data_IF_194922280048
#
_entry.id   IF_194922280048
#
_cell.length_a   1.000
_cell.length_b   1.000
_cell.length_c   1.000
_cell.angle_alpha   90.00
_cell.angle_beta   90.00
_cell.angle_gamma   90.00
#
_symmetry.space_group_name_H-M   'P 1'
#
loop_
_entity.id
_entity.type
_entity.pdbx_description
1 polymer ?
#
# COMPACT_ATOMS: atom_id res chain seq x y z
N UNK A 1 8.11 -0.27 -6.94
CA UNK A 1 7.40 1.05 -6.57
C UNK A 1 6.01 1.16 -6.53
N UNK A 2 4.51 1.74 -6.45
CA UNK A 2 3.29 1.59 -6.41
C UNK A 2 2.80 2.75 -7.11
N UNK A 3 1.98 2.46 -7.70
CA UNK A 3 1.35 3.77 -8.52
C UNK A 3 0.08 3.56 -8.47
N UNK A 4 -0.57 2.86 -8.71
CA UNK A 4 -2.26 2.90 -9.09
C UNK A 4 -2.34 1.70 -7.60
N UNK A 5 -1.82 0.97 -6.71
CA UNK A 5 -2.31 0.23 -5.87
C UNK A 5 -2.96 -1.58 -6.18
N UNK A 6 -3.14 -1.60 -7.13
CA UNK A 6 -4.31 -2.38 -7.99
C UNK A 6 -3.40 -4.05 -8.08
N UNK A 7 -2.47 -4.11 -8.58
CA UNK A 7 -1.42 -5.29 -8.57
C UNK A 7 -1.38 -5.68 -6.88
N UNK A 8 -0.55 -4.49 -6.30
CA UNK A 8 -0.26 -4.87 -4.89
C UNK A 8 -1.31 -5.47 -3.68
N UNK A 9 -2.98 -4.80 -4.13
CA UNK A 9 -3.68 -4.88 -3.30
C UNK A 9 -4.41 -6.26 -3.05
N UNK A 10 -4.45 -6.67 -4.88
CA UNK A 10 -4.55 -8.38 -5.30
C UNK A 10 -3.75 -9.31 -5.04
N UNK A 11 -2.49 -9.10 -4.41
CA UNK A 11 -1.21 -9.79 -4.53
C UNK A 11 -1.80 -10.18 -3.11
N UNK A 12 -1.54 -9.20 -1.85
CA UNK A 12 -1.79 -9.46 -0.30
C UNK A 12 -3.37 -10.09 -0.61
N UNK A 13 -4.30 -9.53 -1.21
CA UNK A 13 -5.45 -10.64 -1.19
C UNK A 13 -5.44 -12.36 -1.26
N UNK A 14 -4.40 -12.16 -2.58
CA UNK A 14 -4.17 -13.70 -2.68
C UNK A 14 -3.13 -14.36 -1.68
N UNK A 15 -2.34 -13.70 -0.27
CA UNK A 15 -1.86 -14.02 0.15
C UNK A 15 -2.30 -14.91 1.55
N UNK A 16 -3.47 -13.66 1.51
CA UNK A 16 -4.24 -14.27 2.70
C UNK A 16 -5.41 -15.09 2.25
N UNK A 17 -5.74 -15.32 1.24
CA UNK A 17 -6.77 -16.40 1.14
C UNK A 17 -5.56 -17.78 0.51
N UNK A 18 -4.36 -17.95 0.66
CA UNK A 18 -3.42 -18.70 0.99
C UNK A 18 -2.83 -18.92 2.56
N UNK A 19 -3.53 -18.15 3.24
CA UNK A 19 -3.52 -18.85 4.99
C UNK A 19 -2.63 -18.12 5.66
N UNK A 20 -2.10 -16.59 4.71
CA UNK A 20 -1.06 -15.72 5.27
C UNK A 20 -1.59 -14.98 6.64
N UNK A 21 -1.02 -14.66 7.97
CA UNK A 21 -2.09 -14.35 8.91
C UNK A 21 -1.21 -13.20 8.93
N UNK A 22 -0.80 -12.29 7.94
CA UNK A 22 0.01 -11.03 8.17
C UNK A 22 0.45 -10.81 7.10
N UNK A 23 0.45 -9.25 6.19
CA UNK A 23 1.09 -9.08 4.83
C UNK A 23 1.49 -7.55 5.17
N UNK A 24 2.95 -7.28 5.28
CA UNK A 24 3.16 -5.97 5.39
C UNK A 24 4.37 -5.79 4.00
N UNK A 25 3.90 -4.39 3.07
CA UNK A 25 3.87 -4.08 1.77
C UNK A 25 5.58 -3.24 2.14
N UNK A 26 6.39 -3.38 1.06
CA UNK A 26 7.36 -2.15 1.09
C UNK A 26 7.51 -1.94 -0.35
N UNK A 27 7.86 -0.82 -1.25
CA UNK A 27 8.28 -0.05 -1.43
C UNK A 27 9.24 0.57 -1.71
N UNK A 28 10.62 1.27 -2.74
CA UNK A 28 11.15 2.61 -2.71
C UNK A 28 10.59 3.57 -2.85
N UNK A 29 9.87 4.14 -3.63
CA UNK A 29 8.79 5.12 -4.76
C UNK A 29 6.93 4.80 -4.15
N UNK A 30 6.70 5.36 -3.77
CA UNK A 30 5.00 5.40 -3.41
C UNK A 30 4.83 6.78 -4.56
N UNK A 31 4.20 6.59 -5.81
CA UNK A 31 3.43 7.24 -6.38
C UNK A 31 2.15 7.29 -6.46
N UNK A 32 1.79 6.39 -5.43
CA UNK A 32 0.12 6.75 -4.86
C UNK A 32 -0.68 7.67 -6.00
N UNK A 33 -1.02 7.28 -7.19
CA UNK A 33 -2.01 7.99 -8.19
C UNK A 33 -3.42 7.27 -8.06
N UNK A 34 -4.20 8.21 -8.52
CA UNK A 34 -5.93 7.72 -9.20
C UNK A 34 -6.36 7.25 -7.36
N UNK A 35 -6.84 5.56 -7.48
CA UNK A 35 -7.67 4.94 -6.60
C UNK A 35 -6.57 4.69 -5.69
N UNK A 36 -5.27 4.88 -5.52
CA UNK A 36 -4.32 3.98 -4.65
C UNK A 36 -4.83 4.68 -3.19
N UNK A 37 -5.12 5.50 -2.89
CA UNK A 37 -5.34 5.99 -1.76
C UNK A 37 -6.26 5.16 -0.77
N UNK A 38 -7.78 5.44 -1.58
CA UNK A 38 -8.45 4.08 -1.19
C UNK A 38 -8.54 2.70 -0.94
N UNK A 39 -7.56 2.25 -2.28
CA UNK A 39 -7.17 0.64 -2.22
C UNK A 39 -6.63 0.68 -0.62
N UNK A 40 -5.69 1.20 -0.64
CA UNK A 40 -4.31 1.46 0.05
C UNK A 40 -5.33 1.07 1.31
N UNK A 41 -6.16 2.01 1.70
CA UNK A 41 -7.05 2.42 3.16
C UNK A 41 -7.84 0.71 3.30
N UNK A 42 -8.56 0.50 2.14
CA UNK A 42 -9.10 -0.71 2.32
C UNK A 42 -8.83 -2.20 1.99
N UNK A 43 -7.73 -2.15 1.87
CA UNK A 43 -7.07 -3.12 1.61
C UNK A 43 -6.83 -4.07 3.13
N UNK A 44 -6.41 -5.50 3.44
CA UNK A 44 -5.83 -6.23 4.88
C UNK A 44 -4.47 -5.79 4.68
N UNK A 45 -3.82 -5.35 3.89
CA UNK A 45 -2.31 -5.35 4.06
C UNK A 45 -2.64 -4.54 6.08
N UNK A 46 -1.49 -4.66 6.92
CA UNK A 46 -1.26 -4.39 8.00
C UNK A 46 -0.54 -2.91 8.08
N UNK A 47 0.51 -2.48 6.87
CA UNK A 47 1.20 -2.05 6.93
C UNK A 47 2.05 -1.76 5.48
N UNK A 48 1.77 -0.14 4.72
CA UNK A 48 2.88 0.07 3.68
C UNK A 48 3.92 1.12 3.72
N UNK A 49 4.84 0.60 3.73
CA UNK A 49 6.21 1.07 3.77
C UNK A 49 7.04 1.55 2.90
N UNK A 50 6.96 2.86 2.86
CA UNK A 50 8.01 3.64 1.28
C UNK A 50 9.44 4.34 2.17
N UNK A 51 9.93 4.89 1.12
CA UNK A 51 10.87 5.88 1.14
C UNK A 51 10.33 6.82 0.68
N UNK A 52 10.89 8.20 1.20
CA UNK A 52 10.67 9.80 1.24
C UNK A 52 11.50 10.11 -1.02
N UNK A 53 11.42 9.44 -1.28
CA UNK A 53 11.98 9.75 -2.61
C UNK A 53 10.89 9.93 -4.03
N UNK A 54 9.41 10.43 -2.99
CA UNK A 54 8.70 11.24 -3.99
C UNK A 54 7.65 11.83 -2.76
N UNK A 55 7.54 13.29 -2.96
CA UNK A 55 6.64 13.81 -1.94
C UNK A 55 5.25 12.72 -1.73
N UNK A 56 5.01 12.43 -0.34
CA UNK A 56 4.05 11.98 0.18
C UNK A 56 2.29 12.63 -0.11
N UNK A 57 1.65 13.06 -0.68
CA UNK A 57 0.70 13.43 -0.68
C UNK A 57 0.10 13.50 0.66
N UNK A 58 -0.40 14.48 1.16
CA UNK A 58 -0.56 15.07 2.71
C UNK A 58 -2.26 14.98 2.43
N UNK A 59 -3.01 14.35 1.62
CA UNK A 59 -4.54 13.61 1.60
C UNK A 59 -4.59 12.04 2.15
N UNK A 60 -3.22 11.63 2.47
CA UNK A 60 -3.07 10.23 2.73
C UNK A 60 -2.88 10.27 4.08
N UNK A 61 -3.80 10.66 5.00
CA UNK A 61 -4.08 10.37 6.13
C UNK A 61 -4.66 8.63 6.64
N UNK A 62 -3.07 8.00 6.41
CA UNK A 62 -3.71 6.61 6.17
C UNK A 62 -3.10 5.88 7.49
N UNK A 63 -3.60 5.60 8.44
CA UNK A 63 -2.66 5.28 9.72
C UNK A 63 -1.34 3.90 9.35
N UNK A 64 -1.73 3.22 8.38
CA UNK A 64 -1.00 2.44 7.61
C UNK A 64 -0.04 2.51 6.59
N UNK A 65 0.63 3.54 6.68
CA UNK A 65 1.81 4.29 5.54
C UNK A 65 2.55 4.92 6.68
N UNK A 66 3.92 4.23 6.60
CA UNK A 66 5.47 4.66 7.16
C UNK A 66 6.58 4.79 5.60
N UNK A 67 6.55 6.19 5.94
CA UNK A 67 7.83 6.71 4.92
C UNK A 67 9.35 7.13 5.50
#
# INVERSE_FOLDING_TARGET
>A
MIDTGGTICAAADALFAHGAEDVIVTATHGVLSGPAADRLKNSKVSEFIFTDTLPTPGELELDKITV
#
